data_IF_379528751982
#
_entry.id   IF_379528751982
#
_cell.length_a   1.000
_cell.length_b   1.000
_cell.length_c   1.000
_cell.angle_alpha   90.00
_cell.angle_beta   90.00
_cell.angle_gamma   90.00
#
_symmetry.space_group_name_H-M   'P 1'
#
loop_
_entity.id
_entity.type
_entity.pdbx_description
1 polymer ?
#
# COMPACT_ATOMS: atom_id res chain seq x y z
N UNK A 1 -11.05 -11.22 9.37
CA UNK A 1 -10.06 -9.99 8.69
C UNK A 1 -10.18 -8.96 9.29
N UNK A 2 -9.41 -8.33 9.71
CA UNK A 2 -9.79 -7.06 10.40
C UNK A 2 -8.90 -5.75 9.59
N UNK A 3 -9.50 -4.69 9.74
CA UNK A 3 -8.82 -3.89 8.91
C UNK A 3 -6.97 -3.28 9.52
N UNK A 4 -6.89 -3.75 10.49
CA UNK A 4 -5.40 -3.81 11.20
C UNK A 4 -4.68 -4.61 10.76
N UNK A 5 -5.20 -5.75 10.53
CA UNK A 5 -4.08 -6.89 10.00
C UNK A 5 -3.73 -6.81 8.52
N UNK A 6 -4.50 -5.95 7.79
CA UNK A 6 -4.43 -5.39 6.59
C UNK A 6 -3.68 -4.32 6.42
N UNK A 7 -3.33 -3.46 7.43
CA UNK A 7 -2.71 -2.37 7.57
C UNK A 7 -1.29 -2.87 8.15
N UNK A 8 -1.13 -3.84 8.82
CA UNK A 8 -0.30 -4.75 9.36
C UNK A 8 0.62 -4.84 8.12
N UNK A 9 0.17 -6.06 7.31
CA UNK A 9 0.38 -6.60 6.30
C UNK A 9 0.99 -5.44 5.21
N UNK A 10 0.38 -4.62 4.84
CA UNK A 10 0.56 -3.30 3.90
C UNK A 10 1.61 -2.47 4.42
N UNK A 11 1.96 -2.56 6.02
CA UNK A 11 3.38 -1.68 6.67
C UNK A 11 4.33 -2.84 6.64
N UNK A 12 4.57 -4.44 6.34
CA UNK A 12 5.27 -4.94 5.49
C UNK A 12 5.98 -4.97 4.48
N UNK A 13 4.94 -4.23 3.48
CA UNK A 13 5.61 -4.10 2.12
C UNK A 13 6.60 -2.07 2.27
N UNK A 14 7.89 -2.45 1.90
CA UNK A 14 8.73 -2.19 1.99
C UNK A 14 8.15 -0.90 0.64
N UNK A 15 8.83 0.19 0.48
CA UNK A 15 8.58 0.76 -0.99
C UNK A 15 10.12 0.56 -1.60
N UNK A 16 10.00 0.48 -2.88
CA UNK A 16 11.71 0.19 -3.65
C UNK A 16 12.24 1.54 -4.08
N UNK A 17 13.35 1.27 -3.50
CA UNK A 17 14.28 2.46 -3.69
C UNK A 17 14.49 3.56 -2.35
N UNK A 18 13.15 3.14 -1.60
CA UNK A 18 13.21 3.92 0.13
C UNK A 18 13.38 2.75 1.28
N UNK A 19 13.80 3.25 2.60
CA UNK A 19 13.81 2.14 3.86
C UNK A 19 12.50 2.65 4.39
N UNK A 20 11.53 2.92 3.64
CA UNK A 20 10.25 3.18 4.79
C UNK A 20 9.27 2.13 4.27
N UNK A 21 8.26 1.89 4.72
CA UNK A 21 6.82 1.34 4.41
C UNK A 21 6.31 2.13 3.25
N UNK A 22 4.98 1.29 2.76
CA UNK A 22 3.85 2.01 1.65
C UNK A 22 3.34 3.06 2.28
N UNK A 23 2.21 2.76 4.07
CA UNK A 23 1.59 3.80 4.56
C UNK A 23 2.74 4.16 5.24
N UNK A 24 3.58 4.64 5.69
CA UNK A 24 4.48 5.72 6.27
C UNK A 24 5.02 6.68 4.96
N UNK A 25 5.20 5.90 3.88
CA UNK A 25 4.77 7.07 2.61
C UNK A 25 4.08 7.91 2.23
N UNK A 26 2.70 7.86 2.90
CA UNK A 26 1.29 8.49 2.61
C UNK A 26 0.99 7.90 1.24
N UNK A 27 1.49 6.63 0.61
CA UNK A 27 0.90 5.96 -0.71
C UNK A 27 -0.68 5.75 -0.44
N UNK A 28 -0.80 5.05 0.56
CA UNK A 28 -2.24 4.60 0.78
C UNK A 28 -3.13 5.45 1.34
N UNK A 29 -4.58 5.64 0.07
CA UNK A 29 -5.06 7.42 0.51
C UNK A 29 -6.18 6.58 0.96
N UNK A 30 -6.84 5.04 0.44
CA UNK A 30 -8.11 4.97 1.59
C UNK A 30 -7.71 3.17 1.45
N UNK A 31 -8.28 2.58 2.25
CA UNK A 31 -8.18 1.45 3.03
C UNK A 31 -9.70 0.46 3.22
N UNK A 32 -10.59 0.03 2.53
CA UNK A 32 -11.89 -0.02 2.75
C UNK A 32 -12.09 -2.02 2.64
N UNK A 33 -12.30 -2.78 3.51
CA UNK A 33 -12.63 -4.01 4.22
C UNK A 33 -13.84 -4.88 4.38
N UNK A 34 -14.33 -5.25 3.19
CA UNK A 34 -15.86 -5.67 3.08
C UNK A 34 -16.35 -6.92 2.57
N UNK A 35 -16.48 -7.87 3.75
CA UNK A 35 -17.25 -9.01 3.76
C UNK A 35 -16.45 -9.99 3.03
N UNK A 36 -14.89 -9.81 3.01
CA UNK A 36 -13.59 -10.54 2.76
C UNK A 36 -13.37 -9.89 1.55
N UNK A 37 -13.35 -9.05 0.78
CA UNK A 37 -12.97 -7.80 0.10
C UNK A 37 -12.44 -6.95 0.57
N UNK A 38 -11.18 -7.18 0.04
CA UNK A 38 -10.12 -5.77 0.47
C UNK A 38 -10.02 -4.69 -1.05
N UNK A 39 -10.59 -3.66 -0.45
CA UNK A 39 -10.29 -2.51 -1.61
C UNK A 39 -9.26 -1.43 -1.20
N UNK A 40 -8.15 -1.76 -1.83
CA UNK A 40 -6.87 -0.45 -1.62
C UNK A 40 -6.94 0.44 -2.12
N UNK A 41 -7.27 1.82 -2.20
CA UNK A 41 -6.73 2.66 -3.20
C UNK A 41 -5.11 3.24 -2.91
N UNK A 42 -4.47 2.94 -3.52
CA UNK A 42 -3.00 3.77 -3.66
C UNK A 42 -2.82 5.27 -4.74
N UNK A 43 -2.68 5.89 -4.27
CA UNK A 43 -2.40 7.17 -4.88
C UNK A 43 -0.82 7.01 -4.88
N UNK A 44 0.55 7.34 -6.20
CA UNK A 44 0.83 7.57 -5.75
C UNK A 44 1.40 9.62 -6.00
N UNK A 45 1.60 9.79 -4.63
CA UNK A 45 2.02 11.09 -4.77
C UNK A 45 3.57 11.50 -4.62
N UNK A 46 4.31 10.30 -5.03
CA UNK A 46 5.81 10.23 -4.81
C UNK A 46 5.82 10.63 -6.34
N UNK A 47 7.13 11.58 -6.83
CA UNK A 47 7.59 12.09 -8.26
C UNK A 47 8.08 10.42 -9.23
N UNK A 48 8.07 9.57 -8.11
CA UNK A 48 8.60 8.50 -9.11
C UNK A 48 7.97 7.27 -9.33
N UNK A 49 7.92 7.94 -10.56
CA UNK A 49 6.87 6.35 -11.48
C UNK A 49 7.53 4.76 -11.80
N UNK A 50 8.48 4.65 -11.00
CA UNK A 50 9.24 2.79 -10.79
C UNK A 50 8.45 2.55 -9.93
N UNK A 51 7.99 2.70 -8.67
CA UNK A 51 6.95 2.06 -8.01
C UNK A 51 5.77 1.25 -8.62
N UNK A 52 5.32 1.86 -9.37
CA UNK A 52 4.01 1.30 -10.38
C UNK A 52 4.13 0.47 -11.02
N UNK A 53 5.35 0.26 -11.74
CA UNK A 53 5.73 -0.90 -12.43
C UNK A 53 5.81 -2.48 -11.69
N UNK A 54 6.24 -2.22 -10.09
CA UNK A 54 6.37 -3.81 -9.57
C UNK A 54 4.85 -4.28 -9.57
N UNK A 55 3.96 -3.73 -9.21
CA UNK A 55 2.61 -4.52 -8.99
C UNK A 55 1.61 -4.56 -10.72
N UNK A 56 2.35 -5.41 -11.16
CA UNK A 56 2.37 -6.28 -12.45
C UNK A 56 2.95 -7.36 -12.17
N UNK A 57 2.39 -8.96 -11.80
CA UNK A 57 2.75 -10.27 -12.04
C UNK A 57 1.18 -10.56 -11.10
#
# INVERSE_FOLDING_TARGET
>A
MTQEAILDALKAVKYPGYSRDIISFGLVKHVAVNNGAVNVRLELTSPNPDAAKIIKA
#
